data_IF_466785643347
#
_entry.id   IF_466785643347
#
_cell.length_a   1.000
_cell.length_b   1.000
_cell.length_c   1.000
_cell.angle_alpha   90.00
_cell.angle_beta   90.00
_cell.angle_gamma   90.00
#
_symmetry.space_group_name_H-M   'P 1'
#
loop_
_entity.id
_entity.type
_entity.pdbx_description
1 polymer ?
#
# COMPACT_ATOMS: atom_id res chain seq x y z
N UNK A 1 -96.92 -28.79 18.27
CA UNK A 1 -97.15 -28.85 19.42
C UNK A 1 -96.08 -29.10 20.51
N UNK A 2 -95.52 -28.65 21.41
CA UNK A 2 -95.19 -28.75 22.46
C UNK A 2 -94.89 -30.22 22.71
N UNK A 3 -92.89 -30.79 23.52
CA UNK A 3 -92.86 -29.93 24.84
C UNK A 3 -91.41 -30.61 25.34
N UNK A 4 -90.56 -29.84 26.00
CA UNK A 4 -89.12 -30.00 26.05
C UNK A 4 -89.37 -30.65 27.37
N UNK A 5 -88.64 -31.56 27.78
CA UNK A 5 -88.10 -31.98 29.60
C UNK A 5 -86.54 -32.45 29.48
N UNK A 6 -85.88 -31.45 30.69
CA UNK A 6 -84.53 -31.69 30.83
C UNK A 6 -84.25 -33.06 31.52
N UNK A 7 -83.10 -33.23 31.16
CA UNK A 7 -82.10 -34.07 32.28
C UNK A 7 -80.92 -33.55 31.98
N UNK A 8 -79.74 -33.73 33.22
CA UNK A 8 -78.52 -32.80 33.86
C UNK A 8 -77.27 -34.44 34.68
N UNK A 9 -76.57 -34.23 33.85
CA UNK A 9 -75.47 -34.60 33.93
C UNK A 9 -75.30 -36.07 35.50
N UNK A 10 -74.06 -36.83 35.50
CA UNK A 10 -72.60 -36.82 35.89
C UNK A 10 -71.64 -37.77 35.50
N UNK A 11 -70.39 -37.32 34.76
CA UNK A 11 -69.46 -38.32 34.76
C UNK A 11 -69.08 -39.97 34.81
N UNK A 12 -68.51 -40.16 34.04
CA UNK A 12 -67.09 -40.59 33.98
C UNK A 12 -66.21 -40.67 32.42
N UNK A 13 -65.35 -39.82 32.62
CA UNK A 13 -64.56 -39.67 31.23
C UNK A 13 -62.87 -40.05 31.23
N UNK A 14 -62.53 -40.96 30.98
CA UNK A 14 -60.93 -41.55 30.55
C UNK A 14 -60.51 -40.84 29.06
N UNK A 15 -59.20 -40.28 29.82
CA UNK A 15 -58.60 -39.84 28.35
C UNK A 15 -57.90 -40.36 27.83
N UNK A 16 -57.65 -40.98 27.00
CA UNK A 16 -56.24 -41.93 26.14
C UNK A 16 -55.35 -40.63 25.12
N UNK A 17 -54.31 -40.58 25.03
CA UNK A 17 -53.75 -39.52 24.67
C UNK A 17 -53.17 -39.92 23.44
N UNK A 18 -53.52 -39.54 21.99
CA UNK A 18 -53.26 -39.81 20.58
C UNK A 18 -52.12 -39.12 20.36
N UNK A 19 -50.96 -39.39 20.65
CA UNK A 19 -49.48 -38.86 19.64
C UNK A 19 -49.25 -38.97 18.50
N UNK A 20 -49.66 -37.97 17.90
CA UNK A 20 -49.10 -37.32 16.13
C UNK A 20 -47.62 -37.17 15.98
N UNK A 21 -46.99 -38.01 15.68
CA UNK A 21 -45.71 -37.20 15.06
C UNK A 21 -45.26 -36.63 13.81
N UNK A 22 -45.46 -35.30 13.53
CA UNK A 22 -44.86 -35.03 12.38
C UNK A 22 -43.30 -35.12 12.03
N UNK A 23 -42.77 -35.40 11.16
CA UNK A 23 -41.34 -35.81 10.55
C UNK A 23 -40.65 -33.67 10.74
N UNK A 24 -40.01 -33.64 11.54
CA UNK A 24 -39.41 -32.36 11.77
C UNK A 24 -38.07 -32.22 10.22
N UNK A 25 -37.85 -31.43 9.44
CA UNK A 25 -37.16 -31.45 8.33
C UNK A 25 -36.02 -30.75 9.12
N UNK A 26 -34.60 -31.48 8.91
CA UNK A 26 -33.29 -31.70 9.54
C UNK A 26 -32.89 -30.40 8.37
N UNK A 27 -33.44 -28.97 8.82
CA UNK A 27 -31.99 -27.89 8.30
C UNK A 27 -30.80 -28.13 8.74
N UNK A 28 -30.07 -28.25 8.11
CA UNK A 28 -28.75 -28.27 8.19
C UNK A 28 -28.56 -26.62 8.09
N UNK A 29 -27.35 -26.74 9.80
CA UNK A 29 -26.63 -25.25 9.85
C UNK A 29 -26.93 -24.35 8.58
N UNK A 30 -27.84 -23.35 8.03
CA UNK A 30 -26.87 -22.49 6.98
C UNK A 30 -25.96 -22.43 7.29
N UNK A 31 -24.65 -22.27 7.08
CA UNK A 31 -23.56 -21.90 6.98
C UNK A 31 -23.89 -20.85 6.21
N UNK A 32 -23.37 -20.00 7.62
CA UNK A 32 -23.32 -18.10 7.10
C UNK A 32 -21.87 -18.45 5.49
N UNK A 33 -22.66 -17.59 4.24
CA UNK A 33 -21.60 -17.92 2.96
C UNK A 33 -20.17 -17.66 3.08
N UNK A 34 -19.33 -18.54 2.68
CA UNK A 34 -18.11 -17.80 3.13
C UNK A 34 -17.34 -16.29 2.80
N UNK A 35 -17.16 -15.98 3.56
CA UNK A 35 -16.83 -14.75 3.36
C UNK A 35 -15.74 -14.75 2.22
N UNK A 36 -16.17 -14.03 1.01
CA UNK A 36 -15.36 -13.93 -0.14
C UNK A 36 -14.61 -12.24 -0.21
N UNK A 37 -13.26 -12.57 -0.50
CA UNK A 37 -12.90 -11.08 -1.26
C UNK A 37 -12.26 -10.93 -2.15
N UNK A 38 -12.61 -9.79 -2.84
CA UNK A 38 -11.83 -9.02 -3.94
C UNK A 38 -10.87 -8.54 -3.49
N UNK A 39 -9.72 -8.70 -4.62
CA UNK A 39 -7.94 -8.51 -4.79
C UNK A 39 -7.75 -7.83 -6.09
N UNK A 40 -7.60 -6.92 -6.43
CA UNK A 40 -6.76 -5.83 -6.92
C UNK A 40 -5.60 -6.41 -7.39
N UNK A 41 -4.94 -6.53 -8.13
CA UNK A 41 -3.91 -7.41 -8.90
C UNK A 41 -3.25 -6.61 -10.46
N UNK A 42 -2.23 -6.73 -10.53
CA UNK A 42 -1.92 -6.69 -12.14
C UNK A 42 -2.14 -7.47 -12.89
N UNK A 43 -2.44 -7.90 -14.63
CA UNK A 43 -2.27 -9.04 -14.97
C UNK A 43 -1.07 -9.13 -15.74
N UNK A 44 -0.06 -8.27 -16.09
CA UNK A 44 0.89 -8.32 -17.00
C UNK A 44 2.64 -8.11 -16.29
N UNK A 45 2.57 -8.46 -14.97
CA UNK A 45 3.66 -8.36 -15.05
C UNK A 45 4.28 -9.26 -14.30
N UNK A 46 5.39 -9.84 -15.34
CA UNK A 46 6.25 -11.27 -15.15
C UNK A 46 7.12 -11.48 -13.47
N UNK A 47 6.66 -12.41 -13.14
CA UNK A 47 7.15 -12.44 -11.35
C UNK A 47 6.09 -11.87 -10.21
N UNK A 48 5.65 -11.01 -10.93
CA UNK A 48 5.01 -9.74 -9.91
C UNK A 48 3.53 -10.51 -9.47
N UNK A 49 2.77 -10.21 -10.93
CA UNK A 49 1.31 -10.85 -11.30
C UNK A 49 1.39 -11.08 -12.69
N UNK A 50 1.10 -12.35 -13.19
CA UNK A 50 0.20 -12.17 -14.30
C UNK A 50 -0.69 -13.37 -14.45
N UNK A 51 -1.96 -13.04 -15.51
CA UNK A 51 -3.08 -13.34 -15.79
C UNK A 51 -2.51 -14.85 -16.53
N UNK A 52 -2.76 -16.35 -16.11
CA UNK A 52 -2.29 -16.97 -17.13
C UNK A 52 -3.52 -17.29 -17.98
N UNK A 53 -3.16 -18.60 -19.19
CA UNK A 53 -3.99 -19.01 -20.00
C UNK A 53 -5.25 -19.22 -19.49
N UNK A 54 -5.16 -19.81 -18.24
CA UNK A 54 -6.37 -20.34 -17.42
C UNK A 54 -7.29 -19.71 -16.61
N UNK A 55 -6.52 -18.08 -16.79
CA UNK A 55 -7.23 -17.45 -15.79
C UNK A 55 -7.23 -17.11 -14.67
N UNK A 56 -6.27 -17.99 -14.31
CA UNK A 56 -5.88 -17.96 -12.68
C UNK A 56 -4.23 -17.07 -12.82
N UNK A 57 -4.34 -16.03 -11.53
CA UNK A 57 -3.17 -15.25 -11.74
C UNK A 57 -2.23 -15.84 -10.87
N UNK A 58 -0.89 -15.45 -11.27
CA UNK A 58 0.12 -16.08 -10.44
C UNK A 58 1.25 -15.06 -10.21
N UNK A 59 2.10 -15.22 -9.41
CA UNK A 59 3.44 -14.46 -9.40
C UNK A 59 3.54 -13.79 -7.41
N UNK A 60 4.77 -13.15 -7.35
CA UNK A 60 5.04 -12.27 -5.72
C UNK A 60 3.64 -11.62 -5.26
N UNK A 61 3.05 -11.13 -6.38
CA UNK A 61 2.24 -10.11 -5.75
C UNK A 61 0.81 -10.70 -5.41
N UNK A 62 0.55 -12.20 -6.06
CA UNK A 62 -0.47 -12.95 -5.87
C UNK A 62 -0.48 -13.65 -4.21
N UNK A 63 1.10 -14.05 -4.38
CA UNK A 63 1.16 -15.16 -3.42
C UNK A 63 1.08 -14.26 -2.16
N UNK A 64 1.22 -12.80 -1.69
CA UNK A 64 1.56 -12.27 -0.94
C UNK A 64 -0.10 -12.11 -0.47
N UNK A 65 -1.10 -11.54 -1.69
CA UNK A 65 -2.25 -11.49 -1.64
C UNK A 65 -2.96 -12.67 -0.76
N UNK A 66 -2.63 -13.85 -1.65
CA UNK A 66 -2.71 -14.81 -0.75
C UNK A 66 -2.70 -15.15 0.39
N UNK A 67 -1.34 -14.95 1.17
CA UNK A 67 -0.69 -14.86 2.02
C UNK A 67 -1.63 -13.77 3.15
N UNK A 68 -1.95 -12.74 2.68
CA UNK A 68 -2.79 -11.61 3.76
C UNK A 68 -4.04 -12.39 3.59
N UNK A 69 -5.14 -12.82 2.43
CA UNK A 69 -6.28 -13.69 2.96
C UNK A 69 -6.70 -14.89 3.69
N UNK A 70 -5.38 -15.48 3.20
CA UNK A 70 -5.06 -16.27 4.74
C UNK A 70 -5.26 -16.25 5.84
N UNK A 71 -4.86 -14.97 6.31
CA UNK A 71 -4.92 -14.03 7.69
C UNK A 71 -5.68 -13.60 8.15
N UNK A 72 -6.43 -13.16 6.76
CA UNK A 72 -7.92 -12.66 7.24
C UNK A 72 -8.98 -13.76 7.27
N UNK A 73 -8.83 -14.81 7.25
CA UNK A 73 -9.77 -16.04 7.20
C UNK A 73 -10.26 -16.48 5.93
N UNK A 74 -9.93 -16.00 4.81
CA UNK A 74 -10.35 -16.39 3.23
C UNK A 74 -9.11 -17.18 2.71
N UNK A 75 -9.83 -18.14 2.08
CA UNK A 75 -8.95 -19.36 1.80
C UNK A 75 -9.07 -18.83 -0.01
N UNK A 76 -8.02 -19.38 -0.75
CA UNK A 76 -7.68 -19.27 -2.05
C UNK A 76 -8.85 -18.83 -3.26
N UNK A 77 -9.89 -20.16 -2.83
CA UNK A 77 -11.03 -20.58 -3.54
C UNK A 77 -12.67 -19.39 -3.44
N UNK A 78 -12.33 -18.36 -2.60
CA UNK A 78 -13.02 -17.69 -2.26
C UNK A 78 -12.09 -16.08 -2.65
N UNK A 79 -11.55 -16.07 -3.28
CA UNK A 79 -10.60 -15.10 -3.69
C UNK A 79 -11.16 -14.65 -4.91
N UNK A 80 -12.10 -13.53 -5.20
CA UNK A 80 -12.12 -12.87 -6.49
C UNK A 80 -10.94 -11.87 -6.78
N UNK A 81 -10.64 -12.25 -7.90
CA UNK A 81 -9.18 -11.33 -8.79
C UNK A 81 -9.85 -10.32 -9.76
N UNK A 82 -9.56 -8.65 -9.55
CA UNK A 82 -9.81 -7.74 -10.41
C UNK A 82 -7.96 -7.47 -11.06
N UNK A 83 -8.54 -7.26 -11.98
CA UNK A 83 -7.16 -6.37 -12.38
C UNK A 83 -7.39 -5.17 -12.36
N UNK A 84 -6.19 -4.37 -11.60
CA UNK A 84 -5.30 -3.16 -10.90
C UNK A 84 -4.80 -2.23 -11.76
N UNK A 85 -5.17 -1.90 -12.74
CA UNK A 85 -3.99 -0.67 -13.77
C UNK A 85 -3.29 0.09 -13.13
N UNK A 86 -2.44 0.18 -13.53
CA UNK A 86 -1.45 1.36 -12.86
C UNK A 86 -2.17 3.12 -11.86
N UNK A 87 -3.31 3.41 -12.78
CA UNK A 87 -3.71 4.71 -12.82
C UNK A 87 -5.54 4.37 -12.02
N UNK A 88 -5.76 3.11 -12.05
CA UNK A 88 -7.26 2.52 -11.38
C UNK A 88 -7.34 1.98 -10.51
N UNK A 89 -6.07 2.10 -9.40
CA UNK A 89 -5.98 1.51 -7.88
C UNK A 89 -6.74 2.13 -7.10
N UNK A 90 -6.46 3.24 -6.49
CA UNK A 90 -7.42 4.75 -6.22
C UNK A 90 -8.89 4.34 -6.12
N UNK A 91 -9.47 4.22 -7.73
CA UNK A 91 -10.37 4.85 -7.58
C UNK A 91 -11.03 3.49 -7.21
N UNK A 92 -10.72 2.14 -7.57
CA UNK A 92 -11.20 0.82 -6.93
C UNK A 92 -11.39 0.85 -5.69
N UNK A 93 -10.56 1.25 -4.91
CA UNK A 93 -10.13 0.76 -3.70
C UNK A 93 -11.83 1.72 -3.18
N UNK A 94 -11.50 3.39 -3.40
CA UNK A 94 -12.47 4.55 -3.20
C UNK A 94 -14.22 3.69 -3.57
N UNK A 95 -14.70 3.11 -4.98
CA UNK A 95 -15.75 2.84 -5.37
C UNK A 95 -16.28 1.01 -4.54
N UNK A 96 -14.98 0.29 -3.69
CA UNK A 96 -15.38 -0.18 -3.38
C UNK A 96 -15.47 -1.47 -3.90
N UNK A 97 -15.06 -1.68 -5.37
CA UNK A 97 -14.98 -2.32 -6.05
C UNK A 97 -13.53 -3.58 -6.11
N UNK A 98 -12.89 -3.70 -4.93
CA UNK A 98 -11.91 -4.11 -4.33
C UNK A 98 -11.70 -3.85 -2.79
N UNK A 99 -11.34 -4.83 -2.00
CA UNK A 99 -11.38 -4.69 -0.58
C UNK A 99 -9.90 -4.54 -0.62
N UNK A 100 -9.12 -4.84 -1.48
CA UNK A 100 -7.08 -4.33 -1.12
C UNK A 100 -6.81 -4.25 -2.40
N UNK A 101 -5.82 -3.96 -2.95
CA UNK A 101 -4.72 -3.63 -3.81
C UNK A 101 -3.59 -4.76 -3.07
N UNK A 102 -3.06 -5.61 -4.58
CA UNK A 102 -1.36 -5.88 -4.53
C UNK A 102 -1.01 -5.84 -5.72
N UNK A 103 -0.64 -4.95 -5.94
CA UNK A 103 -0.09 -4.45 -7.76
C UNK A 103 0.83 -3.31 -8.16
N UNK A 104 1.75 -4.29 -7.37
CA UNK A 104 2.91 -3.40 -7.80
C UNK A 104 3.03 -1.78 -6.99
N UNK A 105 2.57 -1.54 -6.13
CA UNK A 105 1.79 -0.33 -5.87
C UNK A 105 2.73 0.64 -4.62
N UNK A 106 3.40 1.91 -5.01
CA UNK A 106 4.49 2.43 -4.24
C UNK A 106 3.43 3.01 -3.25
N UNK A 107 3.68 3.20 -2.27
CA UNK A 107 3.43 3.90 -1.06
C UNK A 107 4.33 5.13 -1.54
N UNK A 108 3.32 6.67 -1.58
CA UNK A 108 4.06 8.12 -2.12
C UNK A 108 3.13 8.65 -0.76
N UNK A 109 3.21 10.05 -0.63
CA UNK A 109 2.48 10.67 0.04
C UNK A 109 1.48 11.36 -0.85
N UNK A 110 1.31 11.78 -1.53
CA UNK A 110 -0.02 11.88 -2.89
C UNK A 110 -0.94 10.83 -2.92
N UNK A 111 -0.50 9.43 -3.13
CA UNK A 111 -1.60 8.37 -2.78
C UNK A 111 -1.68 8.29 -1.42
N UNK A 112 -0.90 8.23 -0.29
CA UNK A 112 -1.76 8.65 1.19
C UNK A 112 -2.57 9.40 0.94
N UNK A 113 -2.99 10.57 0.43
CA UNK A 113 -4.40 11.54 0.10
C UNK A 113 -5.39 10.75 0.06
N UNK A 114 -5.04 10.05 -0.88
CA UNK A 114 -6.40 9.21 -1.66
C UNK A 114 -6.66 7.59 -0.87
N UNK A 115 -5.65 6.93 -0.56
CA UNK A 115 -5.91 5.73 0.19
C UNK A 115 -4.89 5.34 1.49
N UNK A 116 -5.09 4.57 2.09
CA UNK A 116 -4.55 4.01 3.10
C UNK A 116 -3.56 2.89 2.69
N UNK A 117 -2.37 2.80 3.31
CA UNK A 117 -1.14 1.39 3.16
C UNK A 117 -1.11 1.16 4.07
N UNK A 118 -0.69 -0.63 3.87
CA UNK A 118 -0.46 -1.21 4.56
C UNK A 118 1.16 -1.72 4.02
N UNK A 119 1.93 -2.23 4.79
CA UNK A 119 3.50 -2.82 4.59
C UNK A 119 4.69 -1.88 5.26
N UNK A 120 5.82 -1.30 3.74
CA UNK A 120 5.96 -2.29 2.65
C UNK A 120 6.09 -3.78 2.91
N UNK A 121 5.78 -4.51 1.48
CA UNK A 121 6.32 -5.88 1.25
C UNK A 121 7.81 -5.74 0.17
N UNK A 122 7.65 -4.85 -0.47
CA UNK A 122 8.71 -5.00 -1.15
C UNK A 122 9.39 -3.63 -1.51
N UNK A 123 10.86 -4.12 -1.61
CA UNK A 123 11.39 -2.42 -1.77
C UNK A 123 11.71 -2.84 -3.49
N UNK A 124 12.08 -1.68 -4.08
CA UNK A 124 12.91 -1.81 -5.70
C UNK A 124 13.04 -0.44 -6.09
N UNK A 125 13.65 -0.19 -7.19
CA UNK A 125 13.89 0.88 -7.57
C UNK A 125 14.09 0.92 -9.23
N UNK A 126 12.88 2.75 -9.73
CA UNK A 126 12.99 2.59 -11.23
C UNK A 126 14.34 2.01 -11.83
N UNK A 127 14.58 1.72 -12.57
CA UNK A 127 15.25 1.46 -14.23
C UNK A 127 15.00 1.64 -15.42
N UNK A 128 15.96 1.15 -16.46
CA UNK A 128 15.10 1.19 -18.00
C UNK A 128 15.76 -0.45 -18.42
N UNK A 129 14.70 -0.70 -19.48
CA UNK A 129 14.98 -1.70 -20.20
C UNK A 129 14.95 -1.08 -21.66
N UNK A 130 15.36 -1.98 -22.17
CA UNK A 130 16.14 -1.57 -23.47
C UNK A 130 16.44 -2.60 -24.54
N UNK A 131 16.55 -2.61 -25.84
CA UNK A 131 16.95 -3.62 -26.62
C UNK A 131 18.30 -4.51 -26.46
N UNK A 132 17.88 -5.29 -26.54
CA UNK A 132 19.70 -6.43 -26.09
C UNK A 132 21.24 -5.33 -26.89
N UNK A 133 20.76 -4.84 -27.78
CA UNK A 133 22.02 -4.42 -28.60
C UNK A 133 22.23 -2.51 -28.34
N UNK A 134 21.27 -2.10 -27.70
CA UNK A 134 21.13 -0.63 -27.50
C UNK A 134 22.37 0.00 -26.54
N UNK A 135 23.01 1.19 -26.44
CA UNK A 135 24.57 0.74 -25.80
C UNK A 135 24.53 2.39 -25.62
N UNK A 136 23.80 2.98 -26.10
CA UNK A 136 23.70 4.56 -25.84
C UNK A 136 23.06 5.08 -24.48
N UNK A 137 21.82 3.89 -24.13
CA UNK A 137 20.96 4.05 -23.05
C UNK A 137 21.82 3.34 -22.00
N UNK A 138 22.35 4.48 -20.88
CA UNK A 138 23.08 4.17 -19.90
C UNK A 138 22.70 4.24 -18.52
N UNK A 139 22.11 5.54 -18.84
CA UNK A 139 21.31 5.86 -17.82
C UNK A 139 20.37 7.26 -17.90
N UNK A 140 19.57 7.72 -16.75
CA UNK A 140 18.39 8.66 -16.98
C UNK A 140 18.44 9.56 -17.90
N UNK A 141 19.77 10.43 -17.77
CA UNK A 141 20.19 11.69 -18.55
C UNK A 141 20.35 11.26 -20.09
N UNK A 142 20.46 10.09 -20.54
CA UNK A 142 20.46 9.75 -21.81
C UNK A 142 19.36 9.39 -22.83
N UNK A 143 18.27 9.70 -21.73
CA UNK A 143 16.87 10.05 -22.25
C UNK A 143 16.72 10.76 -23.39
N UNK A 144 17.62 12.00 -23.44
CA UNK A 144 17.28 13.18 -23.85
C UNK A 144 17.09 13.25 -25.07
N UNK A 145 15.42 13.21 -25.51
CA UNK A 145 15.27 13.23 -27.51
C UNK A 145 14.86 11.97 -27.28
N UNK A 146 15.04 11.05 -27.00
CA UNK A 146 14.71 9.58 -27.08
C UNK A 146 13.37 9.51 -26.71
N UNK A 147 12.44 8.59 -27.31
CA UNK A 147 10.84 7.66 -27.27
C UNK A 147 10.92 7.39 -25.83
N UNK A 148 10.09 7.39 -24.81
CA UNK A 148 10.39 6.44 -23.51
C UNK A 148 8.94 6.12 -22.84
N UNK A 149 8.81 4.69 -22.60
CA UNK A 149 7.14 4.27 -23.15
C UNK A 149 7.50 4.10 -20.93
N UNK A 150 5.92 3.83 -20.64
CA UNK A 150 5.86 3.75 -18.97
C UNK A 150 4.36 3.49 -18.97
N UNK A 151 3.79 3.11 -18.02
CA UNK A 151 2.10 2.73 -17.64
C UNK A 151 1.90 4.05 -17.14
N UNK A 152 0.75 4.49 -17.94
CA UNK A 152 0.19 5.57 -17.26
C UNK A 152 -0.51 5.56 -15.38
N UNK A 153 -0.32 6.77 -15.18
CA UNK A 153 -0.53 6.62 -13.21
C UNK A 153 0.32 6.10 -12.63
N UNK A 154 1.46 5.93 -13.42
CA UNK A 154 2.93 5.34 -12.73
C UNK A 154 3.41 6.40 -11.71
N UNK A 155 4.54 5.78 -10.80
CA UNK A 155 5.31 6.58 -10.02
C UNK A 155 6.78 7.10 -11.58
N UNK A 156 6.64 5.88 -11.93
CA UNK A 156 7.62 5.82 -13.25
C UNK A 156 7.65 7.19 -13.99
N UNK A 157 6.21 7.57 -14.48
CA UNK A 157 5.75 8.74 -15.34
C UNK A 157 5.80 9.99 -14.83
N UNK A 158 5.54 9.58 -13.38
CA UNK A 158 6.00 11.16 -12.66
C UNK A 158 7.07 11.34 -12.36
N UNK A 159 7.47 10.25 -12.17
CA UNK A 159 9.35 10.50 -11.66
C UNK A 159 10.05 11.12 -13.16
N UNK A 160 9.96 10.97 -14.32
CA UNK A 160 10.47 10.97 -15.85
C UNK A 160 9.54 12.60 -15.94
N UNK A 161 8.91 12.49 -15.71
CA UNK A 161 8.30 14.36 -16.06
C UNK A 161 8.60 15.42 -15.28
N UNK A 162 9.06 14.97 -13.90
CA UNK A 162 9.51 15.66 -12.62
C UNK A 162 11.29 15.75 -12.84
N UNK A 163 12.20 15.08 -13.39
CA UNK A 163 13.59 15.16 -12.23
C UNK A 163 14.25 14.31 -13.62
N UNK A 164 14.24 13.65 -14.98
CA UNK A 164 15.00 13.17 -15.90
C UNK A 164 14.58 13.75 -16.90
N UNK A 165 15.42 13.94 -18.34
CA UNK A 165 16.06 14.61 -19.35
C UNK A 165 14.60 15.34 -19.90
N UNK A 166 15.25 16.37 -19.80
CA UNK A 166 14.43 17.77 -20.47
C UNK A 166 13.25 17.46 -21.54
N UNK A 167 13.95 16.97 -22.84
CA UNK A 167 13.13 16.47 -23.91
C UNK A 167 12.78 15.39 -24.01
N UNK A 168 13.13 14.18 -22.94
CA UNK A 168 12.20 12.81 -23.31
C UNK A 168 10.60 13.20 -23.77
N UNK A 169 10.48 12.12 -24.99
CA UNK A 169 9.08 12.13 -25.62
C UNK A 169 8.46 11.18 -24.80
N UNK A 170 8.15 10.94 -23.40
CA UNK A 170 7.06 10.32 -22.47
C UNK A 170 5.73 9.93 -23.15
N UNK A 171 6.02 8.41 -23.94
CA UNK A 171 4.60 8.08 -24.14
C UNK A 171 3.92 6.80 -22.50
N UNK A 172 2.91 7.31 -23.07
CA UNK A 172 1.96 6.08 -21.65
C UNK A 172 1.30 5.04 -22.54
N UNK A 173 1.04 3.75 -21.97
CA UNK A 173 0.21 2.86 -21.99
C UNK A 173 -0.66 2.34 -20.83
N UNK A 174 -1.59 1.60 -21.25
CA UNK A 174 -2.15 0.73 -20.08
C UNK A 174 -1.37 -0.03 -19.16
N UNK A 175 -0.90 -0.47 -19.97
CA UNK A 175 0.28 -1.78 -19.07
C UNK A 175 1.15 -2.09 -19.75
N UNK A 176 2.49 -2.21 -19.29
CA UNK A 176 3.64 -2.44 -19.31
C UNK A 176 4.05 -3.18 -20.44
N UNK A 177 3.47 -4.44 -20.29
CA UNK A 177 3.21 -5.32 -21.89
C UNK A 177 3.01 -4.64 -23.10
N UNK A 178 2.17 -3.31 -23.27
CA UNK A 178 2.15 -2.57 -24.45
C UNK A 178 3.43 -2.13 -24.56
N UNK A 179 3.67 -1.35 -23.38
CA UNK A 179 4.95 -0.92 -23.49
C UNK A 179 6.58 -1.63 -24.20
N UNK A 180 6.44 -3.02 -23.39
CA UNK A 180 7.43 -3.67 -24.27
C UNK A 180 7.01 -4.34 -25.33
N UNK A 181 5.90 -4.31 -25.80
CA UNK A 181 5.56 -4.71 -27.44
C UNK A 181 6.05 -3.68 -28.21
N UNK A 182 6.35 -2.41 -27.80
CA UNK A 182 6.36 -1.41 -28.50
C UNK A 182 8.13 -0.93 -28.42
N UNK A 183 8.83 -1.59 -27.36
CA UNK A 183 10.26 -1.68 -27.56
C UNK A 183 10.94 -2.84 -28.27
N UNK A 184 10.38 -3.91 -28.64
CA UNK A 184 10.35 -5.14 -29.78
C UNK A 184 9.68 -4.60 -30.92
N UNK A 185 9.03 -3.83 -31.13
CA UNK A 185 8.89 -3.38 -31.91
C UNK A 185 9.64 -1.86 -32.97
N UNK A 186 10.36 -1.97 -32.17
CA UNK A 186 11.08 -0.47 -32.43
C UNK A 186 10.41 0.94 -32.29
N UNK A 187 9.39 1.17 -32.19
CA UNK A 187 8.79 2.07 -31.60
C UNK A 187 9.06 2.97 -31.00
N UNK A 188 10.12 2.69 -29.95
CA UNK A 188 10.06 3.58 -28.82
C UNK A 188 11.67 2.95 -28.59
N UNK A 189 12.07 3.99 -27.78
CA UNK A 189 13.86 3.60 -27.60
C UNK A 189 13.76 2.87 -25.95
N UNK A 190 13.23 2.92 -25.53
CA UNK A 190 13.65 2.64 -23.94
C UNK A 190 11.97 2.17 -23.04
N UNK A 191 11.82 1.50 -22.24
CA UNK A 191 10.99 0.98 -21.32
C UNK A 191 11.37 1.61 -19.94
N UNK A 192 11.06 2.57 -19.06
CA UNK A 192 11.25 2.27 -17.87
C UNK A 192 10.05 2.70 -16.62
N UNK A 193 10.32 1.39 -15.66
CA UNK A 193 10.00 1.35 -14.68
C UNK A 193 10.85 0.84 -13.38
N UNK A 194 9.93 0.34 -12.47
CA UNK A 194 10.74 -0.51 -11.14
C UNK A 194 11.81 -2.12 -12.03
N UNK A 195 12.94 -1.62 -11.79
CA UNK A 195 13.93 -3.19 -11.55
C UNK A 195 13.23 -4.39 -11.84
N UNK A 196 12.11 -4.77 -11.03
CA UNK A 196 11.64 -5.83 -10.77
C UNK A 196 10.39 -6.21 -11.83
N UNK A 197 9.89 -5.47 -12.43
CA UNK A 197 9.30 -5.75 -13.76
C UNK A 197 9.78 -5.81 -14.67
N UNK A 198 10.87 -4.99 -14.61
CA UNK A 198 11.65 -5.21 -15.92
C UNK A 198 12.41 -6.29 -16.12
N UNK A 199 12.97 -6.66 -14.75
CA UNK A 199 13.68 -7.97 -15.29
C UNK A 199 12.63 -9.57 -15.18
N UNK A 200 11.07 -9.57 -15.37
CA UNK A 200 10.50 -10.35 -15.47
C UNK A 200 10.67 -10.40 -16.86
N UNK A 201 10.10 -8.92 -17.53
CA UNK A 201 10.47 -8.76 -19.06
C UNK A 201 11.86 -9.01 -20.03
N UNK A 202 12.74 -9.07 -19.41
CA UNK A 202 14.09 -9.33 -19.82
C UNK A 202 14.27 -10.63 -20.12
N UNK A 203 13.47 -11.12 -18.91
CA UNK A 203 13.52 -13.24 -18.35
C UNK A 203 13.17 -13.83 -19.73
N UNK A 204 11.84 -13.01 -19.95
CA UNK A 204 10.81 -13.13 -21.34
C UNK A 204 11.23 -13.28 -22.80
N UNK A 205 12.38 -12.09 -22.65
CA UNK A 205 12.36 -11.80 -24.07
C UNK A 205 14.33 -12.18 -23.88
N UNK A 206 14.54 -13.21 -23.81
CA UNK A 206 16.18 -13.73 -23.59
C UNK A 206 16.58 -13.46 -25.23
N UNK A 207 18.05 -12.63 -24.93
CA UNK A 207 18.74 -12.13 -25.89
C UNK A 207 17.81 -11.12 -26.97
N UNK A 208 16.38 -10.37 -26.39
CA UNK A 208 15.81 -9.44 -27.23
C UNK A 208 16.28 -8.14 -26.21
N UNK A 209 15.63 -8.30 -25.05
CA UNK A 209 15.72 -7.08 -24.17
C UNK A 209 16.66 -7.69 -23.19
N UNK A 210 17.33 -6.13 -22.54
CA UNK A 210 18.28 -6.35 -21.23
C UNK A 210 17.65 -5.06 -20.40
N UNK A 211 17.66 -5.47 -19.03
CA UNK A 211 17.86 -4.00 -18.24
C UNK A 211 19.03 -3.73 -17.90
N UNK A 212 19.33 -2.37 -17.94
CA UNK A 212 20.13 -1.57 -17.98
C UNK A 212 21.35 -1.78 -16.39
N UNK A 213 20.43 -2.15 -15.34
CA UNK A 213 20.84 -2.52 -13.82
C UNK A 213 21.29 -0.93 -13.19
N UNK A 214 20.64 -0.05 -13.51
CA UNK A 214 21.16 1.30 -13.05
C UNK A 214 20.10 2.17 -12.25
N UNK A 215 19.64 1.36 -11.09
CA UNK A 215 18.33 1.82 -10.45
C UNK A 215 18.76 3.52 -9.69
N UNK A 216 17.33 4.22 -10.35
CA UNK A 216 17.79 5.56 -9.87
C UNK A 216 16.72 6.13 -8.91
N UNK A 217 15.96 5.36 -8.56
CA UNK A 217 14.71 5.73 -7.66
C UNK A 217 14.67 4.50 -6.34
N UNK A 218 14.12 4.39 -5.36
CA UNK A 218 13.58 4.05 -4.69
C UNK A 218 12.03 3.68 -4.13
N UNK A 219 11.54 2.51 -4.61
CA UNK A 219 9.73 2.13 -4.50
C UNK A 219 9.63 1.33 -3.52
N UNK A 220 8.96 1.80 -2.56
CA UNK A 220 8.45 1.12 -1.48
C UNK A 220 6.71 0.31 -1.75
N UNK A 221 6.64 -1.00 -2.19
CA UNK A 221 5.54 -1.86 -2.70
C UNK A 221 4.57 -1.70 -0.92
N UNK A 222 3.43 -0.82 -0.87
CA UNK A 222 2.41 -1.43 -0.14
C UNK A 222 1.01 -2.13 -0.38
N UNK A 223 0.42 -2.57 0.54
CA UNK A 223 -1.13 -2.95 0.04
C UNK A 223 -2.01 -2.03 0.01
N UNK A 224 -2.59 -1.25 -0.55
CA UNK A 224 -3.76 -0.28 -0.82
C UNK A 224 -4.77 -0.92 -0.27
N UNK A 225 -5.44 -0.31 0.61
CA UNK A 225 -7.03 -0.34 1.31
C UNK A 225 -7.51 0.97 1.26
N UNK A 226 -8.77 0.85 1.38
CA UNK A 226 -9.89 1.92 1.24
C UNK A 226 -9.33 3.13 2.53
N UNK A 227 -9.15 4.59 1.83
CA UNK A 227 -8.89 5.13 2.91
C UNK A 227 -9.57 5.15 4.14
N UNK A 228 -9.13 5.77 5.27
CA UNK A 228 -9.52 5.59 6.94
C UNK A 228 -10.32 4.17 7.57
N UNK A 229 -9.83 3.04 6.29
CA UNK A 229 -9.89 1.40 6.90
C UNK A 229 -9.09 1.15 7.77
N UNK A 230 -9.08 1.75 9.25
CA UNK A 230 -7.84 1.31 9.98
C UNK A 230 -7.73 -0.46 10.72
N UNK A 231 -8.60 -0.72 10.68
CA UNK A 231 -8.85 -2.30 11.11
C UNK A 231 -8.19 -3.36 10.21
N UNK A 232 -8.63 -2.50 8.47
CA UNK A 232 -8.02 -4.05 7.79
C UNK A 232 -6.74 -3.22 7.35
N UNK A 233 -6.16 -2.36 7.73
CA UNK A 233 -4.96 -1.76 7.36
C UNK A 233 -4.08 -2.15 8.59
N UNK A 234 -4.54 -2.52 9.81
CA UNK A 234 -3.96 -3.35 10.96
C UNK A 234 -3.88 -4.33 10.80
N UNK A 235 -4.87 -4.91 10.07
CA UNK A 235 -4.78 -6.82 10.11
C UNK A 235 -3.77 -6.95 8.32
N UNK A 236 -4.11 -6.44 7.56
CA UNK A 236 -3.36 -6.84 6.48
C UNK A 236 -1.29 -6.06 6.81
N UNK A 237 -1.11 -5.29 7.59
CA UNK A 237 0.02 -4.79 7.92
C UNK A 237 0.51 -6.03 8.97
N UNK A 238 -0.24 -6.24 9.95
CA UNK A 238 0.21 -7.76 10.78
C UNK A 238 0.48 -8.80 9.84
N UNK A 239 -0.16 -9.09 8.77
CA UNK A 239 -0.04 -10.54 7.93
C UNK A 239 1.68 -10.08 7.21
N UNK A 240 1.33 -9.24 6.85
CA UNK A 240 2.62 -8.72 5.57
C UNK A 240 3.85 -9.20 6.87
N UNK A 241 4.02 -8.56 7.91
CA UNK A 241 5.31 -8.77 8.85
C UNK A 241 5.38 -10.41 9.20
N UNK A 242 3.99 -10.70 9.48
CA UNK A 242 4.01 -12.42 9.61
C UNK A 242 4.70 -13.20 8.30
N UNK A 243 4.34 -12.81 7.47
CA UNK A 243 4.63 -13.07 6.20
C UNK A 243 6.46 -12.92 5.42
N UNK A 244 7.02 -12.08 6.65
CA UNK A 244 8.40 -11.73 6.45
C UNK A 244 8.89 -12.43 7.43
N UNK A 245 7.98 -12.84 8.81
CA UNK A 245 8.99 -13.28 10.38
C UNK A 245 8.97 -14.89 9.86
N UNK A 246 7.91 -15.32 9.09
CA UNK A 246 7.69 -16.83 9.07
C UNK A 246 8.51 -17.43 8.47
N UNK A 247 9.64 -16.74 7.24
CA UNK A 247 9.87 -16.83 5.84
C UNK A 247 9.24 -17.38 4.79
N UNK A 248 7.75 -17.11 4.90
CA UNK A 248 6.73 -16.80 3.52
C UNK A 248 6.95 -16.18 2.72
N UNK A 249 7.77 -15.22 3.28
CA UNK A 249 8.19 -13.75 1.82
C UNK A 249 9.22 -14.24 0.87
N UNK A 250 10.54 -14.79 2.04
CA UNK A 250 11.38 -15.35 1.02
C UNK A 250 11.37 -16.49 0.20
N UNK A 251 10.25 -17.50 0.60
CA UNK A 251 10.29 -18.46 -0.24
C UNK A 251 9.20 -17.88 -1.68
N UNK A 252 8.25 -17.16 -1.40
CA UNK A 252 7.13 -16.64 -2.79
C UNK A 252 8.34 -15.56 -3.49
N UNK A 253 9.29 -15.02 -2.61
CA UNK A 253 10.20 -14.30 -3.69
C UNK A 253 10.92 -15.04 -4.64
N UNK A 254 11.23 -15.98 -3.71
CA UNK A 254 12.42 -16.91 -4.37
C UNK A 254 11.62 -17.97 -5.58
N UNK A 255 10.54 -18.66 -4.79
CA UNK A 255 9.74 -18.91 -6.12
C UNK A 255 9.41 -18.09 -7.66
N UNK A 256 9.21 -16.90 -7.38
CA UNK A 256 8.83 -15.85 -8.21
C UNK A 256 9.72 -15.13 -8.93
N UNK A 257 10.91 -14.60 -8.42
CA UNK A 257 11.23 -13.48 -8.91
C UNK A 257 13.20 -14.36 -9.28
N UNK A 258 13.24 -15.20 -8.79
CA UNK A 258 14.96 -16.08 -8.68
C UNK A 258 15.78 -16.16 -10.43
N UNK A 259 14.58 -17.22 -11.00
CA UNK A 259 14.62 -17.20 -12.17
C UNK A 259 14.91 -16.14 -13.56
N UNK A 260 14.10 -14.73 -12.86
CA UNK A 260 15.10 -13.54 -14.13
C UNK A 260 16.15 -12.82 -13.69
N UNK A 261 16.57 -13.58 -12.83
CA UNK A 261 18.27 -13.51 -12.39
C UNK A 261 17.97 -11.90 -11.46
N UNK A 262 16.41 -11.65 -10.83
CA UNK A 262 16.57 -10.13 -10.03
C UNK A 262 17.26 -10.49 -8.83
N UNK A 263 18.00 -9.59 -8.40
CA UNK A 263 18.96 -8.78 -7.29
C UNK A 263 17.85 -8.40 -6.38
N UNK A 264 17.08 -9.35 -5.03
CA UNK A 264 15.82 -8.35 -4.37
C UNK A 264 16.78 -7.66 -3.76
N UNK A 265 16.54 -6.65 -3.04
CA UNK A 265 16.90 -5.97 -2.12
C UNK A 265 16.15 -6.52 -0.87
N UNK A 266 16.98 -6.14 0.90
CA UNK A 266 16.21 -6.82 1.86
C UNK A 266 15.07 -6.52 1.92
N UNK A 267 14.80 -7.45 2.34
CA UNK A 267 12.92 -8.03 2.91
C UNK A 267 13.15 -6.14 3.71
N UNK A 268 11.57 -5.34 3.56
CA UNK A 268 11.78 -4.20 4.15
C UNK A 268 11.00 -4.37 5.58
N UNK A 269 11.59 -3.14 6.14
CA UNK A 269 10.96 -3.15 7.74
C UNK A 269 9.60 -2.45 7.34
N UNK A 270 8.58 -3.27 7.90
CA UNK A 270 6.99 -2.83 7.67
C UNK A 270 6.74 -1.78 8.86
N UNK A 271 6.47 -0.81 8.03
CA UNK A 271 5.59 0.52 9.38
C UNK A 271 4.09 0.02 9.33
N UNK A 272 3.86 0.52 10.09
CA UNK A 272 2.44 0.76 10.63
C UNK A 272 1.91 -0.30 11.56
N UNK A 273 3.08 -1.44 11.42
CA UNK A 273 2.65 -2.93 12.28
C UNK A 273 2.45 -2.58 14.09
N UNK A 274 1.22 -2.28 13.94
CA UNK A 274 0.86 -2.25 15.46
C UNK A 274 1.26 -3.66 15.90
N UNK A 275 2.59 -3.61 17.35
CA UNK A 275 2.03 -5.35 18.30
C UNK A 275 1.19 -5.27 18.36
N UNK A 276 0.03 -4.01 19.09
CA UNK A 276 -0.91 -3.99 19.69
C UNK A 276 -1.49 -2.54 19.31
N UNK A 277 -2.61 -1.97 19.44
CA UNK A 277 -3.31 -1.00 19.86
C UNK A 277 -2.15 -0.33 20.56
N UNK A 278 -1.74 1.13 19.86
CA UNK A 278 -0.54 1.98 20.39
C UNK A 278 -1.09 2.69 21.63
N UNK A 279 -1.42 1.90 23.03
CA UNK A 279 -1.79 3.22 24.00
C UNK A 279 -0.53 4.07 23.95
N UNK A 280 -0.53 5.19 24.27
CA UNK A 280 1.01 6.00 24.57
C UNK A 280 1.54 5.32 25.66
N UNK A 281 2.70 4.84 25.55
CA UNK A 281 3.56 4.29 26.45
C UNK A 281 3.78 5.30 27.58
N UNK A 282 3.69 5.03 28.70
CA UNK A 282 4.02 5.98 29.91
C UNK A 282 5.10 6.55 29.15
N UNK A 283 5.42 8.17 28.92
CA UNK A 283 6.83 8.21 28.37
C UNK A 283 7.89 8.36 29.74
N UNK A 284 7.75 7.95 30.91
CA UNK A 284 8.88 8.14 31.74
C UNK A 284 9.12 6.47 31.79
N UNK A 285 8.67 5.77 31.25
CA UNK A 285 8.96 4.28 30.83
C UNK A 285 9.62 3.65 29.92
N UNK A 286 9.69 4.73 28.47
CA UNK A 286 10.64 4.65 27.33
C UNK A 286 12.01 5.12 26.95
N UNK A 287 12.77 4.29 26.41
CA UNK A 287 14.17 5.12 26.26
C UNK A 287 14.18 6.66 26.09
N UNK A 288 14.79 7.34 26.81
CA UNK A 288 14.93 9.26 27.01
C UNK A 288 15.11 9.35 25.93
N UNK A 289 16.24 8.47 25.12
CA UNK A 289 16.81 9.08 23.73
C UNK A 289 15.80 9.12 22.82
N UNK A 290 15.22 7.57 22.89
CA UNK A 290 13.77 8.21 21.99
C UNK A 290 12.91 9.24 22.23
N UNK A 291 12.37 9.39 23.12
CA UNK A 291 11.72 10.42 23.20
C UNK A 291 12.20 12.08 22.94
N UNK A 292 13.40 11.99 23.21
CA UNK A 292 14.38 12.91 22.54
C UNK A 292 14.61 13.03 20.66
N UNK A 293 14.44 11.90 20.55
CA UNK A 293 14.90 11.88 18.98
C UNK A 293 13.56 12.55 18.32
N UNK A 294 12.14 11.72 18.93
CA UNK A 294 10.71 11.92 18.43
C UNK A 294 10.43 13.06 18.74
N UNK A 295 10.69 14.09 19.36
CA UNK A 295 10.39 15.49 19.60
C UNK A 295 11.52 16.32 18.80
N UNK A 296 12.57 16.23 18.74
CA UNK A 296 13.20 16.56 17.15
C UNK A 296 12.89 16.70 16.30
N UNK A 297 12.55 15.28 15.88
CA UNK A 297 11.43 15.25 14.05
C UNK A 297 10.53 16.17 14.61
N UNK A 298 10.02 16.26 15.35
CA UNK A 298 8.81 17.50 15.42
C UNK A 298 9.17 18.63 15.83
N UNK A 299 10.08 18.82 16.26
CA UNK A 299 10.80 20.47 16.37
C UNK A 299 10.98 21.06 14.95
N UNK A 300 12.29 19.93 14.63
CA UNK A 300 13.16 20.10 13.23
C UNK A 300 12.12 20.73 11.81
N UNK A 301 10.95 20.03 12.06
CA UNK A 301 9.51 20.12 10.83
C UNK A 301 9.35 21.27 11.28
N UNK A 302 8.82 21.56 12.50
CA UNK A 302 7.96 22.93 13.16
C UNK A 302 8.50 24.46 12.90
N UNK A 303 9.92 24.40 12.99
CA UNK A 303 11.05 25.42 12.65
C UNK A 303 11.86 24.89 11.13
N UNK A 304 11.10 24.74 10.00
CA UNK A 304 11.02 24.28 8.83
C UNK A 304 13.11 23.91 8.61
N UNK A 305 13.83 23.20 9.80
CA UNK A 305 14.88 23.41 9.75
C UNK A 305 15.76 22.12 8.97
N UNK A 306 15.23 22.29 7.87
CA UNK A 306 15.30 20.82 6.80
C UNK A 306 16.63 19.89 6.60
N UNK A 307 17.64 20.85 6.68
CA UNK A 307 19.01 20.16 7.04
C UNK A 307 19.45 19.06 8.46
N UNK A 308 18.26 19.88 9.43
CA UNK A 308 18.78 19.17 10.76
C UNK A 308 17.49 18.55 11.16
N UNK A 309 16.21 18.02 10.21
CA UNK A 309 15.47 17.14 9.74
C UNK A 309 15.87 16.10 9.27
N UNK A 310 16.52 16.53 8.13
CA UNK A 310 17.58 15.14 7.05
C UNK A 310 18.54 14.80 8.23
N UNK A 311 19.26 15.28 9.00
CA UNK A 311 20.08 14.31 9.65
C UNK A 311 19.18 13.32 11.26
N UNK A 312 18.32 13.43 11.29
CA UNK A 312 17.34 12.88 12.05
C UNK A 312 16.79 11.62 11.58
N UNK A 313 17.16 11.31 9.99
CA UNK A 313 15.96 10.66 9.30
C UNK A 313 17.20 9.36 8.54
N UNK A 314 16.69 8.14 8.76
CA UNK A 314 17.41 7.12 8.03
C UNK A 314 17.44 7.93 5.87
N UNK A 315 18.42 7.21 5.81
CA UNK A 315 18.76 7.53 4.12
C UNK A 315 17.99 7.55 3.29
N UNK A 316 16.53 6.00 3.37
CA UNK A 316 15.24 5.76 2.75
C UNK A 316 14.54 6.82 3.10
N UNK A 317 14.52 7.22 4.25
CA UNK A 317 13.21 7.72 4.66
C UNK A 317 13.32 9.08 4.00
N UNK A 318 14.60 9.65 3.43
CA UNK A 318 15.08 10.83 3.10
C UNK A 318 14.25 11.57 1.75
N UNK A 319 14.17 10.83 0.60
CA UNK A 319 13.54 10.72 -0.32
C UNK A 319 11.91 11.50 0.06
N UNK A 320 11.08 10.27 0.93
CA UNK A 320 9.61 10.53 1.24
C UNK A 320 9.13 11.90 1.46
N UNK A 321 10.34 12.20 2.48
CA UNK A 321 10.49 13.47 3.35
C UNK A 321 10.77 14.81 2.10
N UNK A 322 11.89 14.64 0.77
CA UNK A 322 11.78 15.48 -0.23
C UNK A 322 10.30 15.62 -0.63
N UNK A 323 9.46 14.81 -0.67
CA UNK A 323 8.02 14.72 -1.37
C UNK A 323 7.19 15.67 -0.32
N UNK A 324 7.31 15.46 1.06
CA UNK A 324 6.21 16.11 1.71
C UNK A 324 7.10 17.43 2.09
N UNK A 325 8.32 17.87 2.08
CA UNK A 325 9.04 18.99 2.24
C UNK A 325 8.35 19.86 0.77
N UNK A 326 8.43 18.72 -0.24
CA UNK A 326 7.98 19.82 -1.46
C UNK A 326 6.57 20.76 -1.59
N UNK A 327 5.72 19.36 -1.24
CA UNK A 327 4.01 20.04 -0.66
C UNK A 327 4.26 21.26 0.17
N UNK A 328 5.04 21.60 1.09
CA UNK A 328 5.22 22.66 1.69
C UNK A 328 6.47 23.73 1.73
N UNK A 329 6.49 23.87 0.25
CA UNK A 329 7.59 24.63 -0.18
C UNK A 329 6.74 26.05 -1.21
N UNK A 330 7.65 26.90 -0.89
CA UNK A 330 6.93 28.26 -1.78
C UNK A 330 6.43 28.26 -3.33
N UNK A 331 6.34 27.10 -4.03
CA UNK A 331 5.76 26.95 -5.26
C UNK A 331 4.19 26.57 -4.90
N UNK A 332 3.63 26.59 -3.50
CA UNK A 332 2.50 26.16 -2.95
C UNK A 332 1.56 27.69 -2.81
N UNK A 333 2.57 28.85 -1.98
CA UNK A 333 2.12 30.41 -2.39
C UNK A 333 2.27 30.63 -3.72
N UNK A 334 2.61 30.06 -4.96
CA UNK A 334 2.45 30.50 -5.71
C UNK A 334 0.79 30.42 -6.85
N UNK A 335 0.35 28.87 -6.37
CA UNK A 335 -0.76 28.25 -6.61
C UNK A 335 -2.18 28.85 -6.18
N UNK A 336 -2.08 28.90 -5.32
CA UNK A 336 -3.40 29.26 -3.86
C UNK A 336 -3.36 30.58 -3.52
N UNK A 337 -2.13 31.49 -4.40
CA UNK A 337 -2.23 33.22 -4.29
C UNK A 337 -2.05 33.78 -2.83
N UNK A 338 -2.24 34.78 -2.48
CA UNK A 338 -1.98 35.81 -1.60
C UNK A 338 -2.58 35.71 -0.10
N UNK A 339 -3.86 34.83 -0.18
CA UNK A 339 -4.52 34.60 0.85
C UNK A 339 -4.09 33.39 1.50
N UNK A 340 -3.53 32.95 1.20
CA UNK A 340 -3.00 31.67 2.23
C UNK A 340 -1.79 32.09 2.19
N UNK A 341 -1.05 33.04 2.48
CA UNK A 341 0.43 33.27 3.05
C UNK A 341 1.01 33.45 4.43
N UNK A 342 -0.15 33.24 5.13
CA UNK A 342 -0.38 33.09 6.33
C UNK A 342 0.03 31.79 7.02
N UNK A 343 -0.72 30.61 6.16
CA UNK A 343 -1.07 29.09 6.30
C UNK A 343 0.57 28.91 6.94
N UNK A 344 0.19 28.26 7.94
CA UNK A 344 1.40 26.84 8.80
C UNK A 344 0.97 25.91 9.30
N UNK A 345 1.92 25.51 9.97
CA UNK A 345 1.44 23.85 10.37
C UNK A 345 2.01 23.67 11.60
N UNK A 346 1.81 22.72 12.35
CA UNK A 346 2.13 22.02 13.48
C UNK A 346 2.15 20.62 13.67
N UNK A 347 3.34 20.16 13.88
CA UNK A 347 3.29 18.75 14.13
C UNK A 347 3.66 18.52 15.81
N UNK A 348 2.64 17.95 16.15
CA UNK A 348 3.05 17.68 17.42
C UNK A 348 2.84 16.47 17.72
N UNK A 349 3.83 15.34 18.30
CA UNK A 349 3.84 14.22 19.57
C UNK A 349 2.85 13.96 20.26
N UNK A 350 1.98 12.59 19.61
CA UNK A 350 0.24 12.64 19.99
C UNK A 350 0.59 11.13 20.73
N UNK A 351 2.02 10.45 20.24
CA UNK A 351 2.19 8.84 20.71
C UNK A 351 3.76 8.42 20.18
N UNK A 352 4.21 7.69 21.58
CA UNK A 352 5.70 6.78 21.20
C UNK A 352 5.44 5.61 21.87
N UNK A 353 5.52 4.48 21.28
CA UNK A 353 5.80 2.88 21.60
C UNK A 353 7.31 2.39 21.38
N UNK A 354 7.75 1.90 22.53
CA UNK A 354 9.12 1.02 21.85
C UNK A 354 8.74 -0.11 21.95
N UNK A 355 8.81 -0.43 20.73
CA UNK A 355 8.44 -2.30 20.26
C UNK A 355 9.80 -3.09 21.28
N UNK A 356 11.15 -2.67 20.83
CA UNK A 356 12.04 -3.38 21.33
C UNK A 356 13.34 -2.38 21.21
N UNK A 357 14.59 -2.59 22.05
CA UNK A 357 15.64 -1.92 22.03
C UNK A 357 15.91 -1.07 21.34
N UNK A 358 15.83 -1.13 19.55
CA UNK A 358 15.88 -0.76 18.67
C UNK A 358 15.04 -0.38 17.70
N UNK A 359 13.75 -0.60 18.42
CA UNK A 359 12.52 -0.33 17.18
C UNK A 359 11.89 0.24 18.05
N UNK A 360 10.83 1.37 17.90
CA UNK A 360 9.48 2.02 18.04
C UNK A 360 8.81 2.83 16.71
N UNK A 361 7.56 2.43 17.22
CA UNK A 361 6.93 4.02 16.96
C UNK A 361 6.06 4.74 17.03
N UNK A 362 6.58 5.76 16.21
CA UNK A 362 5.74 7.17 16.82
C UNK A 362 4.60 7.89 15.66
N UNK A 363 3.80 8.69 16.57
CA UNK A 363 2.66 9.25 16.07
C UNK A 363 3.06 10.83 16.01
N UNK A 364 2.77 11.51 15.00
CA UNK A 364 2.21 13.05 15.07
C UNK A 364 1.03 13.79 14.72
N UNK A 365 0.43 14.50 15.07
CA UNK A 365 -0.67 15.25 14.87
C UNK A 365 -0.48 16.88 14.25
N UNK A 366 -0.47 16.61 12.71
CA UNK A 366 -0.10 18.15 11.94
C UNK A 366 -1.38 18.72 12.00
N UNK A 367 -1.42 19.78 12.48
CA UNK A 367 -2.56 21.04 12.43
C UNK A 367 -1.91 21.90 11.70
N UNK A 368 -3.14 21.97 10.53
CA UNK A 368 -2.97 23.68 9.80
C UNK A 368 -3.51 24.19 11.01
N UNK A 369 -2.50 25.68 10.45
CA UNK A 369 -2.70 26.62 11.25
C UNK A 369 -2.90 28.22 10.58
N UNK A 370 -4.01 29.22 10.75
CA UNK A 370 -4.00 30.30 9.84
C UNK A 370 -4.48 30.14 8.52
N UNK A 371 -4.63 28.86 8.07
CA UNK A 371 -5.47 28.43 6.81
C UNK A 371 -7.27 29.44 6.46
N UNK A 372 -7.48 29.85 5.73
CA UNK A 372 -8.59 30.82 5.38
C UNK A 372 -9.68 29.92 5.47
N UNK A 373 -10.63 30.18 6.08
CA UNK A 373 -11.94 29.13 6.29
C UNK A 373 -12.46 28.13 4.58
N UNK A 374 -12.70 29.26 3.31
CA UNK A 374 -12.14 28.82 2.08
C UNK A 374 -11.96 27.69 1.71
N UNK A 375 -10.31 27.78 2.05
CA UNK A 375 -9.53 26.57 2.16
C UNK A 375 -9.50 25.51 3.04
N UNK A 376 -10.15 25.17 3.61
CA UNK A 376 -10.34 24.05 4.83
C UNK A 376 -10.44 22.85 4.38
N UNK A 377 -11.17 23.16 2.88
CA UNK A 377 -11.17 21.51 2.47
C UNK A 377 -10.23 21.01 1.92
N UNK A 378 -9.03 22.00 1.87
CA UNK A 378 -7.94 21.49 1.08
C UNK A 378 -6.50 21.33 2.13
N UNK A 379 -7.01 22.01 3.12
CA UNK A 379 -5.94 22.20 4.10
C UNK A 379 -6.31 21.15 5.38
N UNK A 380 -6.37 19.81 5.15
CA UNK A 380 -6.87 18.98 6.52
C UNK A 380 -5.80 18.61 7.50
N UNK A 381 -5.81 18.15 8.40
CA UNK A 381 -5.04 18.13 9.23
C UNK A 381 -4.36 16.45 9.31
N UNK A 382 -3.52 16.21 9.52
CA UNK A 382 -3.22 14.84 9.12
C UNK A 382 -2.28 14.03 10.37
N UNK A 383 -2.99 12.67 10.58
CA UNK A 383 -1.74 11.25 11.70
C UNK A 383 -1.01 11.01 11.10
N UNK A 384 0.30 11.65 11.18
CA UNK A 384 1.57 10.53 10.73
C UNK A 384 1.74 9.36 11.88
N UNK A 385 2.26 8.43 11.37
CA UNK A 385 2.36 7.28 12.30
C UNK A 385 3.90 6.86 10.93
N UNK A 386 4.88 7.20 12.07
CA UNK A 386 6.54 6.60 12.05
C UNK A 386 6.88 5.49 12.51
N UNK A 387 8.10 5.01 11.95
CA UNK A 387 9.08 4.35 12.63
C UNK A 387 10.05 4.31 12.29
N UNK A 388 10.95 4.69 14.05
CA UNK A 388 11.93 4.71 14.29
C UNK A 388 13.36 3.68 14.58
N UNK A 389 13.88 3.39 14.64
CA UNK A 389 15.02 2.52 14.61
C UNK A 389 16.43 3.15 14.92
N UNK A 390 16.70 2.27 16.44
CA UNK A 390 18.35 2.92 16.53
C UNK A 390 19.41 2.38 15.33
N UNK A 391 19.72 2.92 15.20
CA UNK A 391 21.11 3.24 14.36
C UNK A 391 22.36 3.66 14.65
N UNK A 392 24.09 3.06 14.66
CA UNK A 392 24.95 3.16 14.98
C UNK A 392 24.81 3.90 16.62
N UNK A 393 24.13 3.61 17.55
CA UNK A 393 23.57 4.23 18.68
C UNK A 393 22.60 5.10 19.23
N UNK A 394 22.14 5.75 17.79
CA UNK A 394 20.85 6.91 17.75
C UNK A 394 20.02 6.24 17.10
N UNK A 395 18.70 6.67 18.03
CA UNK A 395 17.45 6.78 17.19
C UNK A 395 17.28 7.43 15.84
N UNK A 396 17.14 7.01 15.01
CA UNK A 396 16.47 7.39 13.28
C UNK A 396 15.27 7.36 13.08
N UNK A 397 14.64 8.15 12.25
CA UNK A 397 13.28 8.08 11.67
C UNK A 397 13.19 7.38 10.54
N UNK A 398 12.94 6.22 10.45
CA UNK A 398 13.07 5.62 9.28
C UNK A 398 12.18 4.95 8.20
N UNK A 399 10.83 5.73 8.59
CA UNK A 399 9.55 5.33 8.04
C UNK A 399 8.52 6.02 8.46
N UNK A 400 7.57 6.72 7.49
CA UNK A 400 6.96 7.63 7.84
C UNK A 400 5.55 7.50 7.06
N UNK A 401 4.40 7.36 7.42
CA UNK A 401 3.26 7.46 6.78
C UNK A 401 2.19 8.45 6.88
N UNK A 402 1.14 9.17 6.35
CA UNK A 402 0.24 9.52 6.48
C UNK A 402 -1.13 9.56 6.24
N UNK A 403 -1.52 9.75 7.46
CA UNK A 403 -3.45 9.37 7.65
C UNK A 403 -4.01 10.73 7.73
N UNK A 404 -4.64 10.98 6.88
CA UNK A 404 -5.28 12.51 7.23
C UNK A 404 -6.85 12.56 7.78
N UNK A 405 -7.09 13.15 9.15
CA UNK A 405 -8.11 13.52 9.43
C UNK A 405 -9.17 13.75 9.32
N UNK A 406 -10.34 13.02 8.70
CA UNK A 406 -11.35 13.80 8.47
C UNK A 406 -12.39 14.54 8.97
N UNK A 407 -12.84 15.29 9.12
CA UNK A 407 -13.32 16.41 10.09
C UNK A 407 -14.80 16.14 11.04
#
# INVERSE_FOLDING_TARGET
>A
MKRAIRAVAVMAGLTVAAGCSTPKPDAAPLQPPARTLTVGIKFDQPGLSVKGLDGKPRGFDVDTAVYIAGKLGVTPEHITWREARSEQREDLLNSGAVDFVVASYSITAARQQLVSFAGPYLMSGQDLLVRQGERAIETPEDLDGRTVCTAEGSTSADKIRRSFAHNVKLSTRDTYAQCVADLIAGTIDAVTTDDVILAGYAHEHPGVLRVVGHRFTRERYGVGVHKGDLDLQGRVTSAVRLMIEDGSWRRAMEGNLTASGYKPLPAPVVFNAPDKVVEPGDPTTLDPELVNAAKAVAATSNARDWEGFRSLVCPETADAIDEIVFQYTPQFDKNLGTEVKNAGYTNTVTGVTQTDPNSATFAFHETFTNVPEKYRGYFKDIDYTGTMVRRNGSWKLCGLAADFVEP
#
